data_IF_192359866344
#
_entry.id   IF_192359866344
#
_cell.length_a   1.000
_cell.length_b   1.000
_cell.length_c   1.000
_cell.angle_alpha   90.00
_cell.angle_beta   90.00
_cell.angle_gamma   90.00
#
_symmetry.space_group_name_H-M   'P 1'
#
loop_
_entity.id
_entity.type
_entity.pdbx_description
1 polymer ?
#
# COMPACT_ATOMS: atom_id res chain seq x y z
N UNK A 1 67.83 -20.31 15.07
CA UNK A 1 66.11 -21.27 15.40
C UNK A 1 65.43 -19.97 15.75
N UNK A 2 64.13 -19.76 14.78
CA UNK A 2 63.17 -18.19 15.61
C UNK A 2 63.65 -17.19 14.93
N UNK A 3 62.46 -16.70 14.20
CA UNK A 3 61.37 -17.00 13.62
C UNK A 3 60.89 -15.04 13.27
N UNK A 4 61.36 -14.30 12.29
CA UNK A 4 61.45 -12.78 11.89
C UNK A 4 60.03 -13.17 11.08
N UNK A 5 58.67 -13.63 10.90
CA UNK A 5 58.02 -13.25 10.08
C UNK A 5 56.61 -12.97 10.35
N UNK A 6 56.31 -11.80 11.44
CA UNK A 6 55.45 -11.76 12.03
C UNK A 6 54.84 -10.45 11.74
N UNK A 7 55.37 -8.90 11.36
CA UNK A 7 55.14 -7.96 11.39
C UNK A 7 54.36 -7.60 9.65
N UNK A 8 54.61 -8.47 8.64
CA UNK A 8 53.81 -8.14 7.41
C UNK A 8 52.00 -8.53 7.14
N UNK A 9 51.70 -9.52 8.17
CA UNK A 9 50.39 -9.90 8.38
C UNK A 9 49.20 -8.34 8.81
N UNK A 10 50.17 -8.16 10.22
CA UNK A 10 49.09 -6.88 10.86
C UNK A 10 48.46 -5.85 10.09
N UNK A 11 49.05 -5.24 9.01
CA UNK A 11 48.34 -4.41 8.28
C UNK A 11 47.51 -4.63 7.46
N UNK A 12 47.80 -5.61 6.59
CA UNK A 12 46.06 -6.15 5.72
C UNK A 12 45.09 -6.27 6.85
N UNK A 13 45.16 -6.86 7.99
CA UNK A 13 43.78 -7.38 8.62
C UNK A 13 43.09 -6.19 9.12
N UNK A 14 43.83 -4.78 9.20
CA UNK A 14 43.27 -3.71 9.62
C UNK A 14 42.17 -3.25 8.11
N UNK A 15 42.97 -3.16 6.89
CA UNK A 15 42.12 -2.92 5.55
C UNK A 15 40.95 -4.37 5.39
N UNK A 16 41.24 -5.04 6.05
CA UNK A 16 40.27 -6.15 5.58
C UNK A 16 38.59 -5.76 6.49
N UNK A 17 39.41 -5.64 7.82
CA UNK A 17 38.13 -4.45 8.88
C UNK A 17 37.16 -3.39 7.66
N UNK A 18 37.77 -2.41 7.45
CA UNK A 18 37.46 -1.71 7.05
C UNK A 18 36.76 -2.00 5.51
N UNK A 19 36.85 -3.03 4.89
CA UNK A 19 36.32 -3.67 3.46
C UNK A 19 35.19 -3.73 3.90
N UNK A 20 35.22 -5.25 4.60
CA UNK A 20 33.81 -5.47 5.86
C UNK A 20 32.96 -4.66 6.24
N UNK A 21 32.80 -3.24 6.68
CA UNK A 21 32.77 -2.49 7.44
C UNK A 21 31.98 -1.68 5.83
N UNK A 22 32.39 -1.24 5.13
CA UNK A 22 32.13 -0.74 3.86
C UNK A 22 31.23 -1.52 3.06
N UNK A 23 31.08 -3.04 3.02
CA UNK A 23 30.39 -4.21 2.19
C UNK A 23 29.24 -3.65 3.39
N UNK A 24 28.83 -3.67 4.48
CA UNK A 24 27.89 -3.78 5.49
C UNK A 24 27.74 -2.75 5.24
N UNK A 25 28.09 -1.40 5.18
CA UNK A 25 27.23 -0.28 4.71
C UNK A 25 26.43 0.01 3.81
N UNK A 26 27.30 -0.55 2.76
CA UNK A 26 26.88 -0.71 1.16
C UNK A 26 25.82 -1.64 1.00
N UNK A 27 25.58 -2.88 1.75
CA UNK A 27 24.06 -3.53 1.98
C UNK A 27 22.77 -3.03 3.21
N UNK A 28 23.65 -2.14 3.91
CA UNK A 28 22.46 -1.62 4.31
C UNK A 28 21.71 -0.61 3.79
N UNK A 29 22.49 0.40 2.99
CA UNK A 29 22.32 1.49 2.07
C UNK A 29 21.23 1.02 0.44
N UNK A 30 21.36 -0.65 0.11
CA UNK A 30 20.71 -1.40 -0.72
C UNK A 30 19.58 -1.91 -0.30
N UNK A 31 19.48 -2.12 0.68
CA UNK A 31 18.48 -2.42 1.87
C UNK A 31 17.02 -1.67 1.66
N UNK A 32 17.58 -0.82 2.41
CA UNK A 32 16.66 0.99 2.69
C UNK A 32 16.62 1.58 1.04
N UNK A 33 17.22 1.38 0.39
CA UNK A 33 17.04 2.16 -1.13
C UNK A 33 15.50 2.09 -1.18
N UNK A 34 14.46 0.65 -2.14
CA UNK A 34 13.38 0.78 -2.42
C UNK A 34 12.53 1.68 -1.54
N UNK A 35 13.00 1.49 0.41
CA UNK A 35 12.25 2.49 1.72
C UNK A 35 12.45 3.64 1.20
N UNK A 36 13.10 4.38 1.24
CA UNK A 36 13.75 5.75 1.05
C UNK A 36 13.34 6.57 -0.44
N UNK A 37 13.07 5.57 -1.73
CA UNK A 37 12.43 5.76 -2.66
C UNK A 37 11.04 6.30 -2.48
N UNK A 38 10.24 5.45 -1.95
CA UNK A 38 8.76 5.72 -1.52
C UNK A 38 8.63 7.07 -0.91
N UNK A 39 9.64 7.23 -0.03
CA UNK A 39 9.29 8.33 0.82
C UNK A 39 9.74 9.52 -0.18
N UNK A 40 10.64 9.42 -0.63
CA UNK A 40 10.92 10.63 -1.47
C UNK A 40 10.39 10.91 -2.86
N UNK A 41 10.12 9.38 -3.20
CA UNK A 41 8.77 10.17 -4.21
C UNK A 41 7.37 10.91 -3.25
N UNK A 42 7.36 10.09 -2.35
CA UNK A 42 5.67 10.81 -2.08
C UNK A 42 6.16 12.92 -1.19
N UNK A 43 7.40 12.35 -0.95
CA UNK A 43 7.13 14.21 -0.77
C UNK A 43 7.97 15.09 -1.72
N UNK A 44 8.59 14.82 -2.53
CA UNK A 44 8.69 15.43 -3.80
C UNK A 44 7.79 15.08 -5.45
N UNK A 45 7.52 14.50 -5.19
CA UNK A 45 6.42 14.47 -6.48
C UNK A 45 4.94 13.73 -5.83
N UNK A 46 4.18 14.43 -5.01
CA UNK A 46 2.60 14.01 -4.42
C UNK A 46 2.07 13.80 -5.90
N UNK A 47 1.83 12.46 -6.41
CA UNK A 47 0.99 12.13 -7.11
C UNK A 47 -0.35 12.67 -7.20
N UNK A 48 -0.19 13.89 -8.17
CA UNK A 48 -2.07 14.28 -8.11
C UNK A 48 -2.91 12.91 -8.63
N UNK A 49 -4.16 13.05 -7.41
CA UNK A 49 -5.49 12.44 -7.68
C UNK A 49 -5.64 12.58 -8.77
N UNK A 50 -5.51 11.79 -10.02
CA UNK A 50 -6.00 11.30 -11.40
C UNK A 50 -7.39 11.83 -10.95
N UNK A 51 -8.16 12.95 -11.21
CA UNK A 51 -9.62 13.40 -11.28
C UNK A 51 -10.44 12.67 -12.03
N UNK A 52 -10.32 11.19 -11.95
CA UNK A 52 -11.07 10.66 -12.59
C UNK A 52 -12.51 10.94 -12.13
N UNK A 53 -13.53 11.23 -13.58
CA UNK A 53 -14.58 11.01 -13.42
C UNK A 53 -15.62 10.62 -12.83
N UNK A 54 -16.44 10.25 -11.64
CA UNK A 54 -17.46 9.69 -10.65
C UNK A 54 -18.65 10.02 -11.36
N UNK A 55 -18.94 9.16 -12.10
CA UNK A 55 -20.32 8.96 -12.52
C UNK A 55 -21.34 7.94 -11.46
N UNK A 56 -22.90 8.43 -11.16
CA UNK A 56 -23.24 7.87 -10.59
C UNK A 56 -24.36 6.83 -11.48
N UNK A 57 -23.78 5.38 -11.45
CA UNK A 57 -24.44 3.90 -12.30
C UNK A 57 -26.02 4.43 -12.15
N UNK A 58 -26.24 4.39 -13.64
CA UNK A 58 -27.75 4.33 -14.31
C UNK A 58 -28.21 3.16 -14.85
N UNK A 59 -27.30 1.74 -14.64
CA UNK A 59 -27.86 0.88 -14.63
C UNK A 59 -27.14 0.31 -13.11
N UNK A 60 -27.29 -1.34 -12.94
CA UNK A 60 -26.60 -2.16 -11.74
C UNK A 60 -25.49 -2.70 -11.85
N UNK A 61 -24.67 -2.23 -13.35
CA UNK A 61 -23.60 -2.41 -12.98
C UNK A 61 -22.46 -0.76 -12.52
N UNK A 62 -21.69 -1.74 -11.23
CA UNK A 62 -20.60 -0.77 -10.68
C UNK A 62 -19.36 -0.93 -11.45
N UNK A 63 -18.58 -0.58 -11.79
CA UNK A 63 -17.11 -0.63 -12.18
C UNK A 63 -15.95 -1.50 -10.58
N UNK A 64 -16.04 -2.71 -10.99
CA UNK A 64 -15.04 -3.51 -10.34
C UNK A 64 -13.61 -3.47 -10.45
N UNK A 65 -13.20 -3.10 -11.90
CA UNK A 65 -12.13 -3.09 -12.30
C UNK A 65 -11.57 -1.96 -13.12
N UNK A 66 -10.33 -1.11 -11.71
CA UNK A 66 -10.28 0.47 -12.31
C UNK A 66 -8.83 0.35 -12.61
N UNK A 67 -8.85 0.45 -13.92
CA UNK A 67 -7.19 0.42 -14.26
C UNK A 67 -6.84 1.82 -14.34
N UNK A 68 -5.77 2.32 -15.36
CA UNK A 68 -4.52 3.33 -15.14
C UNK A 68 -5.53 4.34 -16.45
N UNK A 69 -6.20 3.51 -17.60
CA UNK A 69 -6.82 4.10 -18.40
C UNK A 69 -8.55 4.42 -18.19
N UNK A 70 -8.92 3.82 -17.26
CA UNK A 70 -10.21 3.95 -16.69
C UNK A 70 -10.77 5.45 -16.43
N UNK A 71 -11.54 6.62 -17.40
CA UNK A 71 -11.55 7.74 -17.34
C UNK A 71 -13.22 8.01 -16.40
N UNK A 72 -14.04 7.02 -16.46
CA UNK A 72 -15.14 7.13 -15.71
C UNK A 72 -15.35 5.91 -14.43
N UNK A 73 -15.77 6.35 -13.41
CA UNK A 73 -15.81 5.46 -12.59
C UNK A 73 -17.38 5.52 -11.75
N UNK A 74 -18.39 4.26 -12.35
CA UNK A 74 -19.37 4.19 -12.15
C UNK A 74 -19.68 3.59 -10.66
N UNK A 75 -20.18 4.13 -9.76
CA UNK A 75 -20.70 3.96 -8.57
C UNK A 75 -21.78 3.38 -8.16
N UNK A 76 -22.40 2.50 -7.33
CA UNK A 76 -24.10 2.46 -6.66
C UNK A 76 -24.29 3.55 -6.04
N UNK A 77 -25.60 3.68 -6.75
CA UNK A 77 -26.70 5.05 -6.84
C UNK A 77 -27.01 5.03 -5.66
N UNK A 78 -26.94 3.92 -4.80
CA UNK A 78 -28.12 3.87 -3.53
C UNK A 78 -27.33 3.95 -2.61
N UNK A 79 -26.06 3.51 -2.27
CA UNK A 79 -25.10 3.33 -1.34
C UNK A 79 -23.45 2.64 -1.41
N UNK A 80 -22.63 3.40 -1.96
CA UNK A 80 -21.62 2.89 -2.78
C UNK A 80 -20.46 3.69 -2.13
N UNK A 81 -18.90 3.60 -2.54
CA UNK A 81 -17.85 3.67 -1.68
C UNK A 81 -16.36 3.60 -2.70
N UNK A 82 -15.92 4.39 -2.88
CA UNK A 82 -15.43 4.96 -4.15
C UNK A 82 -13.48 5.99 -3.53
N UNK A 83 -12.87 4.96 -3.30
CA UNK A 83 -11.27 5.09 -3.60
C UNK A 83 -10.52 5.66 -4.29
N UNK A 84 -10.41 6.72 -5.01
CA UNK A 84 -9.24 7.32 -6.08
C UNK A 84 -8.08 6.27 -5.67
N UNK A 85 -7.41 6.86 -4.87
CA UNK A 85 -5.74 6.76 -4.30
C UNK A 85 -5.84 5.24 -4.62
N UNK A 86 -6.57 4.51 -4.31
CA UNK A 86 -5.94 2.70 -4.39
C UNK A 86 -7.09 2.46 -5.57
N UNK A 87 -7.98 3.00 -6.21
CA UNK A 87 -8.21 2.45 -7.12
C UNK A 87 -9.92 1.66 -7.02
N UNK A 88 -9.96 1.71 -5.98
CA UNK A 88 -11.16 0.74 -5.57
C UNK A 88 -12.40 1.32 -5.03
N UNK A 89 -13.41 0.79 -5.60
CA UNK A 89 -14.72 0.77 -5.82
C UNK A 89 -15.94 -0.19 -5.29
N UNK A 90 -16.75 -0.21 -4.87
CA UNK A 90 -17.43 -1.29 -4.02
C UNK A 90 -18.77 -0.73 -3.61
N UNK A 91 -19.97 -1.76 -3.60
CA UNK A 91 -21.21 -1.56 -2.87
C UNK A 91 -21.19 -1.58 -1.68
N UNK A 92 -22.07 -1.05 -1.01
CA UNK A 92 -22.19 -0.77 0.66
C UNK A 92 -23.53 -1.30 1.23
N UNK A 93 -23.11 -2.28 1.78
CA UNK A 93 -24.20 -2.61 2.29
C UNK A 93 -25.14 -2.28 3.76
N UNK A 94 -26.53 -2.27 3.83
CA UNK A 94 -26.15 -0.94 4.70
C UNK A 94 -27.10 -2.15 6.01
N UNK A 95 -27.12 -1.42 7.34
CA UNK A 95 -27.60 -1.80 8.10
C UNK A 95 -27.15 -3.56 8.60
N UNK A 96 -25.87 -3.74 8.27
CA UNK A 96 -25.56 -5.32 8.61
C UNK A 96 -24.87 -5.25 9.88
N UNK A 97 -25.33 -6.61 11.16
CA UNK A 97 -25.31 -6.78 11.78
C UNK A 97 -23.64 -7.38 12.07
N UNK A 98 -22.65 -6.13 12.79
CA UNK A 98 -21.78 -6.97 13.01
C UNK A 98 -21.38 -8.04 14.40
N UNK A 99 -22.26 -8.34 14.90
CA UNK A 99 -22.12 -9.56 15.70
C UNK A 99 -22.61 -10.81 15.29
N UNK A 100 -23.56 -10.68 14.02
CA UNK A 100 -23.99 -12.15 13.59
C UNK A 100 -22.93 -12.07 12.22
N UNK A 101 -22.45 -13.49 12.64
CA UNK A 101 -21.16 -14.11 11.92
C UNK A 101 -21.87 -13.86 10.22
N UNK A 102 -23.00 -15.22 10.15
CA UNK A 102 -23.21 -15.44 8.99
C UNK A 102 -23.71 -14.00 7.90
N UNK A 103 -24.59 -13.10 8.47
CA UNK A 103 -25.28 -11.98 7.90
C UNK A 103 -23.42 -10.96 7.67
N UNK A 104 -23.17 -10.72 8.62
CA UNK A 104 -21.70 -9.99 8.53
C UNK A 104 -20.83 -11.04 7.27
N UNK A 105 -20.46 -12.13 7.03
CA UNK A 105 -19.46 -12.62 6.27
C UNK A 105 -20.57 -12.68 4.76
N UNK A 106 -21.68 -12.95 4.98
CA UNK A 106 -22.21 -12.65 3.48
C UNK A 106 -22.86 -11.72 2.92
N UNK A 107 -22.49 -10.30 4.08
CA UNK A 107 -22.75 -8.79 3.40
C UNK A 107 -21.08 -8.90 2.81
N UNK A 108 -19.70 -9.33 3.80
CA UNK A 108 -18.75 -9.06 2.18
C UNK A 108 -18.39 -9.63 1.63
N UNK A 109 -19.20 -10.97 0.74
CA UNK A 109 -19.05 -11.60 -0.60
C UNK A 109 -19.19 -10.53 -1.32
N UNK A 110 -20.05 -9.54 -1.08
CA UNK A 110 -20.61 -8.64 -2.05
C UNK A 110 -20.69 -7.46 -2.23
N UNK A 111 -19.49 -6.96 -0.86
CA UNK A 111 -19.63 -5.61 -1.28
C UNK A 111 -18.88 -5.25 0.69
N UNK A 112 -18.97 -4.03 1.23
CA UNK A 112 -18.47 -3.29 2.48
C UNK A 112 -19.83 -3.42 3.19
N UNK A 113 -19.23 -3.82 4.61
CA UNK A 113 -20.45 -3.72 5.34
C UNK A 113 -20.68 -2.78 5.92
N UNK A 114 -21.82 -2.10 5.97
CA UNK A 114 -21.73 -0.75 6.54
C UNK A 114 -23.02 -1.02 8.27
N UNK A 115 -22.15 -1.32 9.37
CA UNK A 115 -22.77 -1.28 10.45
C UNK A 115 -24.27 -1.20 10.78
N UNK A 116 -24.62 -2.07 11.58
CA UNK A 116 -26.05 -1.89 12.24
C UNK A 116 -25.57 -1.07 12.94
N UNK A 117 -26.71 0.41 13.30
CA UNK A 117 -27.18 1.20 14.87
C UNK A 117 -25.83 2.45 14.43
N UNK A 118 -24.82 2.32 13.59
CA UNK A 118 -24.04 3.07 13.42
C UNK A 118 -24.55 4.66 12.29
N UNK A 119 -24.05 5.94 12.59
CA UNK A 119 -24.34 6.95 11.83
C UNK A 119 -24.19 6.70 10.36
N UNK A 120 -25.16 7.03 9.44
CA UNK A 120 -25.41 7.54 7.95
C UNK A 120 -23.77 8.55 7.85
N UNK A 121 -23.44 8.02 6.47
CA UNK A 121 -22.71 9.12 5.67
C UNK A 121 -23.52 10.57 5.99
N UNK A 122 -22.97 11.49 6.48
CA UNK A 122 -23.83 12.84 6.38
C UNK A 122 -25.22 12.94 7.91
N UNK A 123 -24.62 12.38 8.23
CA UNK A 123 -25.63 12.25 10.03
C UNK A 123 -25.16 13.05 10.95
#
# INVERSE_FOLDING_TARGET
MLKEESKFKVGYLKYLGILLLLIGFVVILLTYMPVIKAYVEYYFAPKQVEEIKVEISTKEEITTDIRKDTEIVFVDKNFGLYIPKIKANAKVIRDVDPYDKEEYTNALIYGVAHAKGTALPNE
#
